data_IF_115724411984
#
_entry.id   IF_115724411984
#
_cell.length_a   1.000
_cell.length_b   1.000
_cell.length_c   1.000
_cell.angle_alpha   90.00
_cell.angle_beta   90.00
_cell.angle_gamma   90.00
#
_symmetry.space_group_name_H-M   'P 1'
#
loop_
_entity.id
_entity.type
_entity.pdbx_description
1 polymer ?
#
# COMPACT_ATOMS: atom_id res chain seq x y z
N UNK A 1 41.18 20.00 16.95
CA UNK A 1 40.70 19.28 15.78
C UNK A 1 40.82 17.37 16.46
N UNK A 2 41.61 16.93 17.25
CA UNK A 2 41.23 15.64 18.18
C UNK A 2 39.98 15.40 18.17
N UNK A 3 39.06 16.37 19.00
CA UNK A 3 37.83 15.77 19.70
C UNK A 3 37.06 16.18 18.82
N UNK A 4 36.69 16.93 17.68
CA UNK A 4 35.69 17.23 16.82
C UNK A 4 35.71 15.86 15.63
N UNK A 5 36.43 15.24 15.29
CA UNK A 5 36.92 13.79 14.53
C UNK A 5 36.30 12.86 15.19
N UNK A 6 36.41 12.73 16.83
CA UNK A 6 35.97 11.66 17.38
C UNK A 6 34.66 11.86 17.34
N UNK A 7 34.51 12.96 17.60
CA UNK A 7 32.88 13.54 17.96
C UNK A 7 31.98 13.15 16.47
N UNK A 8 32.90 12.84 15.26
CA UNK A 8 32.13 12.82 13.85
C UNK A 8 32.41 11.46 13.75
N UNK A 9 33.39 10.56 14.75
CA UNK A 9 32.68 8.95 14.37
C UNK A 9 31.67 8.53 15.04
N UNK A 10 31.61 8.92 16.47
CA UNK A 10 30.37 8.93 16.87
C UNK A 10 29.07 9.06 16.37
N UNK A 11 29.21 10.16 16.36
CA UNK A 11 27.83 9.95 15.50
C UNK A 11 27.77 9.39 13.97
N UNK A 12 28.40 9.26 13.17
CA UNK A 12 28.24 8.47 12.51
C UNK A 12 28.07 6.78 12.62
N UNK A 13 28.73 6.59 14.03
CA UNK A 13 28.34 5.38 14.52
C UNK A 13 26.62 5.17 14.50
N UNK A 14 26.27 6.60 15.48
CA UNK A 14 24.84 6.27 16.24
C UNK A 14 23.99 6.34 15.01
N UNK A 15 24.36 7.22 13.46
CA UNK A 15 23.65 6.82 12.50
C UNK A 15 23.16 5.59 11.89
N UNK A 16 24.18 4.75 12.04
CA UNK A 16 24.47 3.47 11.22
C UNK A 16 23.75 2.71 11.90
N UNK A 17 23.72 2.69 13.31
CA UNK A 17 23.19 1.95 14.43
C UNK A 17 21.73 1.96 14.35
N UNK A 18 21.32 3.56 14.03
CA UNK A 18 19.70 3.86 13.71
C UNK A 18 19.26 3.48 12.72
N UNK A 19 19.95 3.71 11.44
CA UNK A 19 19.68 2.93 10.23
C UNK A 19 19.45 1.32 10.32
N UNK A 20 20.15 0.78 11.15
CA UNK A 20 20.10 -0.96 10.83
C UNK A 20 18.98 -0.82 11.74
N UNK A 21 18.53 -0.69 12.97
CA UNK A 21 17.51 -0.28 13.66
C UNK A 21 16.14 -0.20 12.72
N UNK A 22 16.14 0.62 11.79
CA UNK A 22 15.11 0.83 11.17
C UNK A 22 14.72 -0.10 10.30
N UNK A 23 15.98 -0.58 9.61
CA UNK A 23 15.92 -1.71 8.65
C UNK A 23 15.37 -2.59 9.29
N UNK A 24 15.82 -2.94 10.75
CA UNK A 24 15.61 -4.64 10.88
C UNK A 24 15.15 -5.08 12.21
N UNK A 25 14.10 -3.45 13.25
CA UNK A 25 13.61 -3.44 14.07
C UNK A 25 12.31 -4.07 13.95
N UNK A 26 11.56 -3.87 12.83
CA UNK A 26 10.37 -4.65 12.79
C UNK A 26 10.31 -6.10 13.07
N UNK A 27 11.26 -7.06 13.25
CA UNK A 27 11.95 -8.62 13.69
C UNK A 27 11.96 -8.30 15.38
N UNK A 28 12.09 -7.29 15.79
CA UNK A 28 12.38 -7.55 16.89
C UNK A 28 11.18 -6.61 17.86
N UNK A 29 10.08 -5.89 17.35
CA UNK A 29 8.64 -5.42 17.83
C UNK A 29 7.91 -6.50 17.73
N UNK A 30 7.97 -7.13 16.69
CA UNK A 30 6.97 -8.32 16.01
C UNK A 30 7.04 -9.48 16.74
N UNK A 31 6.10 -10.19 17.50
CA UNK A 31 5.85 -11.33 18.23
C UNK A 31 5.63 -12.33 16.60
N UNK A 32 5.63 -14.15 17.45
CA UNK A 32 5.68 -14.80 16.35
C UNK A 32 4.14 -14.87 16.31
N UNK A 33 3.29 -14.21 16.42
CA UNK A 33 1.72 -14.80 16.10
C UNK A 33 1.67 -13.10 15.36
N UNK A 34 1.74 -12.32 15.57
CA UNK A 34 2.11 -11.43 14.15
C UNK A 34 2.75 -11.64 13.35
N UNK A 35 3.94 -12.05 13.10
CA UNK A 35 4.34 -12.67 11.90
C UNK A 35 3.52 -13.12 11.41
N UNK A 36 2.82 -14.74 12.10
CA UNK A 36 1.94 -15.97 11.49
C UNK A 36 0.81 -14.81 11.08
N UNK A 37 0.10 -13.97 11.73
CA UNK A 37 -0.59 -13.37 10.96
C UNK A 37 -0.68 -12.59 9.63
N UNK A 38 0.47 -12.12 9.42
CA UNK A 38 1.03 -11.15 8.15
C UNK A 38 1.54 -12.07 6.82
N UNK A 39 1.76 -13.23 7.37
CA UNK A 39 2.55 -14.13 6.39
C UNK A 39 0.99 -14.68 6.03
N UNK A 40 0.21 -15.35 6.77
CA UNK A 40 -0.95 -15.94 6.27
C UNK A 40 -2.43 -14.69 5.92
N UNK A 41 -2.05 -13.57 6.24
CA UNK A 41 -2.80 -12.53 5.17
C UNK A 41 -2.53 -12.17 4.00
N UNK A 42 -0.81 -12.76 3.33
CA UNK A 42 -0.32 -12.65 2.22
C UNK A 42 -0.03 -13.79 1.69
N UNK A 43 -0.12 -14.79 1.84
CA UNK A 43 -0.18 -15.88 1.43
C UNK A 43 -1.02 -16.54 1.03
N UNK A 44 -2.27 -16.41 1.30
CA UNK A 44 -3.58 -16.81 0.93
C UNK A 44 -4.48 -16.44 0.02
N UNK A 45 -3.86 -15.52 -0.74
CA UNK A 45 -4.68 -14.47 -1.73
C UNK A 45 -4.51 -14.85 -3.19
N UNK A 46 -5.12 -15.03 -4.00
CA UNK A 46 -4.77 -15.27 -5.82
C UNK A 46 -4.14 -13.88 -5.54
N UNK A 47 -3.18 -14.19 -7.21
CA UNK A 47 -2.31 -12.90 -7.54
C UNK A 47 -2.83 -12.11 -8.42
N UNK A 48 -2.74 -10.66 -7.91
CA UNK A 48 -3.50 -9.62 -8.67
C UNK A 48 -2.65 -10.14 -10.20
N UNK A 49 -4.37 -9.72 -11.16
CA UNK A 49 -4.42 -9.44 -12.44
C UNK A 49 -3.39 -8.72 -12.65
N UNK A 50 -2.61 -8.73 -14.16
CA UNK A 50 -1.57 -7.65 -14.52
C UNK A 50 -2.82 -6.43 -15.05
N UNK A 51 -4.18 -6.13 -15.58
CA UNK A 51 -4.38 -5.36 -15.76
C UNK A 51 -4.79 -4.13 -14.55
N UNK A 52 -4.74 -5.16 -13.59
CA UNK A 52 -4.62 -4.07 -12.27
C UNK A 52 -3.26 -3.83 -11.37
N UNK A 53 -2.39 -4.41 -11.40
CA UNK A 53 -1.33 -3.86 -11.36
C UNK A 53 -0.63 -3.06 -12.40
N UNK A 54 -0.42 -3.45 -13.68
CA UNK A 54 -0.24 -2.18 -14.70
C UNK A 54 -0.91 -1.06 -14.70
N UNK A 55 -2.25 -0.82 -14.36
CA UNK A 55 -2.89 0.19 -13.72
C UNK A 55 -2.58 1.16 -12.94
N UNK A 56 -2.24 0.27 -11.82
CA UNK A 56 -1.91 1.04 -10.94
C UNK A 56 -0.94 1.59 -10.67
N UNK A 57 0.57 0.98 -11.22
CA UNK A 57 2.03 1.24 -11.54
C UNK A 57 1.96 2.41 -12.55
N UNK A 58 0.92 2.28 -13.44
CA UNK A 58 0.75 3.77 -14.17
C UNK A 58 0.91 4.79 -13.56
N UNK A 59 -0.52 5.12 -12.98
CA UNK A 59 -0.78 6.25 -11.93
C UNK A 59 -0.72 6.30 -10.92
N UNK A 60 0.07 5.60 -9.84
CA UNK A 60 1.15 6.26 -8.89
C UNK A 60 2.20 5.36 -9.16
N UNK A 61 3.53 6.86 -10.02
CA UNK A 61 4.93 6.11 -10.88
C UNK A 61 5.58 5.75 -9.99
N UNK A 62 5.62 4.23 -10.36
CA UNK A 62 6.45 3.05 -9.47
C UNK A 62 6.58 2.95 -8.33
N UNK A 63 5.45 2.75 -7.63
CA UNK A 63 4.86 2.25 -6.35
C UNK A 63 4.84 0.74 -6.04
N UNK A 64 5.03 0.21 -7.40
CA UNK A 64 5.47 -1.44 -7.13
C UNK A 64 6.46 -1.96 -7.14
N UNK A 65 7.41 -0.80 -7.24
CA UNK A 65 8.90 -1.15 -7.59
C UNK A 65 10.00 -0.23 -6.24
N UNK A 66 8.94 0.44 -5.54
CA UNK A 66 9.78 1.72 -4.49
C UNK A 66 9.26 1.01 -3.10
N UNK A 67 10.48 0.62 -2.87
CA UNK A 67 10.30 0.67 -0.96
C UNK A 67 9.85 1.90 -0.23
N UNK A 68 9.45 1.94 1.29
CA UNK A 68 9.20 2.45 2.26
C UNK A 68 9.93 4.16 2.21
N UNK A 69 10.93 3.95 1.92
CA UNK A 69 12.55 4.75 2.07
C UNK A 69 12.27 5.47 1.11
N UNK A 70 12.25 5.48 -0.44
CA UNK A 70 11.66 6.50 -1.45
C UNK A 70 10.69 7.39 -1.22
N UNK A 71 9.66 7.02 0.59
CA UNK A 71 8.35 8.21 0.40
C UNK A 71 9.15 8.83 2.26
N UNK A 72 9.97 8.14 2.76
CA UNK A 72 11.07 8.93 3.86
C UNK A 72 11.70 10.40 3.59
N UNK A 73 12.05 10.32 1.85
CA UNK A 73 12.93 11.00 1.33
C UNK A 73 12.34 11.86 0.83
N UNK A 74 10.79 11.68 0.46
CA UNK A 74 9.87 12.70 -1.04
C UNK A 74 8.84 13.10 -0.27
N UNK A 75 7.92 13.98 -0.78
CA UNK A 75 7.29 14.45 0.35
C UNK A 75 5.80 13.79 -1.11
N UNK A 76 5.78 12.31 -1.29
CA UNK A 76 4.62 11.61 -1.86
C UNK A 76 3.41 11.24 -1.10
N UNK A 77 2.58 10.78 -1.29
CA UNK A 77 1.36 10.14 -0.89
C UNK A 77 1.36 9.37 -0.22
N UNK A 78 0.84 8.66 1.22
CA UNK A 78 0.48 7.70 1.41
C UNK A 78 -0.15 6.41 0.42
N UNK A 79 -0.44 6.94 -0.57
CA UNK A 79 -1.46 6.27 -1.63
C UNK A 79 -0.14 5.31 -2.25
N UNK A 80 1.17 5.73 -2.30
CA UNK A 80 2.01 5.30 -3.67
C UNK A 80 2.80 4.51 -2.70
N UNK A 81 2.45 3.77 -1.74
CA UNK A 81 3.17 2.87 -1.17
C UNK A 81 2.22 1.49 -0.47
N UNK A 82 1.98 0.96 -1.39
CA UNK A 82 1.12 -0.76 -0.99
C UNK A 82 1.34 -1.17 0.74
N UNK A 83 2.77 -1.15 0.77
CA UNK A 83 2.96 -2.13 1.60
C UNK A 83 2.81 -1.18 2.91
N UNK A 84 2.96 0.42 3.13
CA UNK A 84 2.67 0.86 3.92
C UNK A 84 1.23 0.93 4.34
N UNK A 85 0.30 1.47 3.22
CA UNK A 85 -1.26 1.70 3.61
C UNK A 85 -1.72 -0.07 4.09
N UNK A 86 -0.98 -1.43 3.52
CA UNK A 86 -1.24 -2.73 4.55
C UNK A 86 -0.73 -2.51 6.03
N UNK A 87 -0.13 -1.89 6.44
CA UNK A 87 0.50 -1.37 7.44
C UNK A 87 -0.56 -0.84 8.70
N UNK A 88 -0.95 0.30 7.91
CA UNK A 88 -2.19 0.79 8.75
C UNK A 88 -3.27 -0.03 8.96
N UNK A 89 -3.65 -1.04 8.12
CA UNK A 89 -4.63 -2.09 8.09
C UNK A 89 -4.58 -2.94 9.34
N UNK A 90 -3.44 -3.44 9.43
CA UNK A 90 -3.22 -4.84 10.05
C UNK A 90 -3.00 -4.33 11.70
N UNK A 91 -1.75 -2.86 11.63
CA UNK A 91 -1.66 -2.32 12.62
C UNK A 91 -2.61 -2.30 14.06
N UNK A 92 -4.01 -2.14 13.94
CA UNK A 92 -4.45 -2.51 14.81
C UNK A 92 -4.79 -3.54 15.62
N UNK A 93 -4.43 -4.65 14.55
CA UNK A 93 -4.94 -5.80 14.83
C UNK A 93 -3.71 -6.55 15.78
N UNK A 94 -2.41 -5.76 15.60
CA UNK A 94 -0.86 -6.07 16.12
C UNK A 94 -1.71 -5.54 17.87
N UNK A 95 -0.85 -6.76 18.74
CA UNK A 95 -0.69 -6.54 20.02
C UNK A 95 0.53 -5.82 20.39
N UNK A 96 1.01 -4.62 19.82
CA UNK A 96 2.41 -3.81 19.76
C UNK A 96 1.19 -2.69 21.29
N UNK A 97 2.05 -2.51 22.29
CA UNK A 97 2.54 -1.93 23.24
C UNK A 97 2.65 -0.31 23.16
N UNK A 98 1.97 0.23 23.77
CA UNK A 98 2.71 1.96 23.25
C UNK A 98 2.94 2.34 21.60
N UNK A 99 2.09 2.20 20.97
CA UNK A 99 2.02 2.24 19.12
C UNK A 99 2.74 3.75 19.18
N UNK A 100 4.00 3.87 18.47
CA UNK A 100 4.65 4.98 18.10
C UNK A 100 4.37 5.19 16.33
N UNK A 101 4.93 6.41 15.72
CA UNK A 101 4.95 6.56 14.80
C UNK A 101 6.16 6.10 14.19
N UNK A 102 7.42 5.30 14.59
CA UNK A 102 8.28 4.49 14.19
C UNK A 102 7.86 2.92 14.46
N UNK A 103 6.75 2.63 14.95
CA UNK A 103 6.72 1.25 15.07
C UNK A 103 5.90 0.55 13.48
N UNK A 104 5.09 2.26 12.88
CA UNK A 104 4.25 1.87 11.29
C UNK A 104 5.58 1.60 10.50
N UNK A 105 7.03 2.36 10.97
CA UNK A 105 7.78 2.30 10.24
C UNK A 105 8.99 1.02 9.53
N UNK A 106 8.76 0.35 11.50
CA UNK A 106 9.49 -0.70 11.31
C UNK A 106 8.62 -1.89 11.01
N UNK A 107 7.13 -1.95 11.29
CA UNK A 107 6.55 -3.37 10.46
C UNK A 107 6.23 -2.67 9.15
N UNK A 108 6.70 -1.68 8.65
CA UNK A 108 6.27 -1.63 6.82
C UNK A 108 8.03 -2.23 6.32
N UNK A 109 8.93 -2.02 7.01
CA UNK A 109 10.17 -2.56 6.49
C UNK A 109 10.05 -4.06 6.85
N UNK A 110 9.55 -4.48 7.67
CA UNK A 110 9.47 -6.10 8.25
C UNK A 110 8.63 -6.39 6.97
N UNK A 111 7.60 -6.04 6.51
CA UNK A 111 6.78 -6.62 5.54
C UNK A 111 7.02 -6.22 3.98
N UNK A 112 8.27 -5.45 4.07
CA UNK A 112 8.58 -4.81 2.44
C UNK A 112 10.07 -5.91 2.18
N UNK A 113 10.79 -6.44 3.37
CA UNK A 113 11.81 -7.01 3.34
C UNK A 113 11.19 -8.80 3.15
N UNK A 114 10.01 -9.17 3.22
CA UNK A 114 9.55 -10.22 3.36
C UNK A 114 8.46 -10.88 2.15
N UNK A 115 7.72 -9.37 1.49
CA UNK A 115 7.12 -9.52 0.83
C UNK A 115 6.54 -8.36 -0.82
N UNK A 116 6.49 -8.36 -1.50
CA UNK A 116 6.92 -7.40 -2.91
C UNK A 116 5.34 -6.21 -2.21
N UNK A 117 5.26 -5.13 -3.23
CA UNK A 117 4.55 -4.25 -3.13
C UNK A 117 3.36 -4.63 -3.70
N UNK A 118 3.52 -6.31 -4.79
CA UNK A 118 2.27 -6.50 -5.69
C UNK A 118 1.74 -7.08 -4.37
N UNK A 119 2.23 -8.03 -3.72
CA UNK A 119 1.31 -8.97 -2.71
C UNK A 119 0.70 -8.13 -1.81
N UNK A 120 1.59 -6.94 -1.45
CA UNK A 120 0.89 -6.12 -0.28
C UNK A 120 -0.51 -5.14 -1.30
N UNK A 121 -0.33 -4.82 -2.21
CA UNK A 121 -1.52 -4.44 -3.38
C UNK A 121 -2.60 -5.22 -3.18
N UNK A 122 -2.15 -6.57 -3.30
CA UNK A 122 -3.24 -7.68 -3.51
C UNK A 122 -4.20 -7.73 -1.94
N UNK A 123 -2.92 -8.04 -0.46
CA UNK A 123 -3.88 -8.05 0.44
C UNK A 123 -5.00 -6.49 0.47
N UNK A 124 -4.39 -5.45 0.10
CA UNK A 124 -4.92 -4.46 0.50
C UNK A 124 -6.38 -4.38 -0.59
N UNK A 125 -6.19 -4.60 -1.94
CA UNK A 125 -7.62 -4.67 -2.80
C UNK A 125 -8.56 -5.79 -2.42
N UNK A 126 -8.15 -7.21 -1.69
CA UNK A 126 -8.84 -7.98 -1.43
C UNK A 126 -9.37 -8.18 -0.20
N UNK A 127 -9.36 -7.24 1.01
CA UNK A 127 -9.39 -7.30 2.46
C UNK A 127 -10.29 -5.86 2.35
N UNK A 128 -10.06 -5.01 1.57
CA UNK A 128 -10.69 -3.81 1.16
C UNK A 128 -12.42 -4.29 1.42
N UNK A 129 -13.36 -3.58 1.78
CA UNK A 129 -14.75 -2.59 2.34
C UNK A 129 -14.69 -1.89 1.04
N UNK A 130 -15.93 -2.33 0.02
CA UNK A 130 -15.97 -1.62 -1.25
C UNK A 130 -17.45 -1.09 -1.02
N UNK A 131 -18.53 -0.80 0.67
CA UNK A 131 -19.66 -0.74 0.77
C UNK A 131 -20.46 -1.98 -0.13
N UNK A 132 -21.55 -1.94 0.22
CA UNK A 132 -23.03 -2.56 -0.18
C UNK A 132 -22.73 -4.30 -0.62
N UNK A 133 -22.01 -4.78 0.94
CA UNK A 133 -21.72 -5.71 0.78
C UNK A 133 -20.57 -6.64 -0.04
N UNK A 134 -19.96 -5.64 -0.53
CA UNK A 134 -18.92 -5.96 -1.30
C UNK A 134 -17.53 -6.24 -0.98
N UNK A 135 -17.17 -6.83 0.32
CA UNK A 135 -15.51 -7.17 -0.10
C UNK A 135 -15.11 -7.61 -0.83
N UNK A 136 -13.75 -7.22 -1.13
CA UNK A 136 -12.59 -7.29 -2.01
C UNK A 136 -13.09 -7.07 -3.57
N UNK A 137 -12.09 -7.18 -4.21
CA UNK A 137 -12.14 -6.83 -5.87
C UNK A 137 -12.88 -7.55 -6.76
N UNK A 138 -12.67 -8.59 -6.59
CA UNK A 138 -13.47 -9.29 -7.06
C UNK A 138 -14.75 -9.26 -6.89
N UNK A 139 -15.14 -9.46 -5.49
CA UNK A 139 -16.66 -8.75 -5.24
C UNK A 139 -17.09 -7.57 -6.03
N UNK A 140 -16.41 -6.08 -5.76
CA UNK A 140 -16.41 -5.15 -6.42
C UNK A 140 -16.80 -5.59 -8.11
N UNK A 141 -15.76 -5.78 -8.57
CA UNK A 141 -15.85 -5.97 -10.13
C UNK A 141 -16.80 -7.29 -10.53
N UNK A 142 -17.35 -7.96 -10.04
CA UNK A 142 -18.39 -8.80 -10.38
C UNK A 142 -19.98 -7.69 -9.51
N UNK A 143 -20.13 -7.01 -8.74
CA UNK A 143 -21.31 -6.39 -8.48
C UNK A 143 -21.59 -5.09 -9.45
N UNK A 144 -20.55 -4.45 -9.86
CA UNK A 144 -20.43 -3.16 -10.55
C UNK A 144 -20.11 -2.97 -12.18
N UNK A 145 -20.06 -4.42 -12.57
CA UNK A 145 -19.69 -4.87 -14.32
C UNK A 145 -19.47 -6.15 -14.68
N UNK A 146 -20.22 -6.92 -13.69
CA UNK A 146 -20.22 -8.52 -14.14
C UNK A 146 -19.36 -9.11 -14.71
N UNK A 147 -18.60 -8.57 -14.48
CA UNK A 147 -17.13 -8.87 -14.89
C UNK A 147 -16.29 -9.89 -13.71
N UNK A 148 -15.46 -10.70 -14.10
CA UNK A 148 -14.11 -11.32 -13.71
C UNK A 148 -12.85 -9.93 -13.53
N UNK A 149 -12.07 -9.88 -12.54
CA UNK A 149 -11.15 -8.64 -12.26
C UNK A 149 -10.43 -8.64 -13.44
N UNK A 150 -9.51 -9.76 -13.91
CA UNK A 150 -9.09 -9.59 -15.20
C UNK A 150 -9.20 -9.34 -16.81
N UNK A 151 -10.92 -9.22 -16.75
CA UNK A 151 -11.73 -8.87 -17.88
C UNK A 151 -12.18 -7.14 -17.71
N UNK A 152 -11.57 -6.43 -16.85
CA UNK A 152 -11.93 -5.18 -17.00
C UNK A 152 -11.30 -4.31 -17.83
N UNK A 153 -11.98 -3.66 -17.87
CA UNK A 153 -10.99 -2.18 -19.01
C UNK A 153 -10.58 -0.95 -17.97
N UNK A 154 -9.53 -0.81 -18.73
CA UNK A 154 -8.82 0.75 -17.64
C UNK A 154 -10.22 1.41 -17.30
N UNK A 155 -10.56 1.97 -17.84
CA UNK A 155 -11.78 2.90 -17.17
C UNK A 155 -12.47 1.96 -16.35
N UNK A 156 -12.71 0.82 -16.23
CA UNK A 156 -14.11 0.06 -15.16
C UNK A 156 -12.91 0.29 -13.71
N UNK A 157 -11.65 -0.82 -14.37
CA UNK A 157 -10.32 -0.13 -12.98
C UNK A 157 -10.34 1.33 -12.43
N UNK A 158 -10.42 2.28 -13.31
CA UNK A 158 -10.37 3.20 -12.47
C UNK A 158 -11.31 3.46 -11.69
N UNK A 159 -12.25 2.93 -12.02
CA UNK A 159 -14.00 3.25 -11.19
C UNK A 159 -13.80 2.60 -9.99
N UNK A 160 -13.06 1.24 -10.12
CA UNK A 160 -12.50 0.12 -8.90
C UNK A 160 -11.51 1.06 -7.97
N UNK A 161 -10.53 1.62 -8.66
CA UNK A 161 -9.85 2.33 -7.33
C UNK A 161 -10.60 4.13 -7.20
N UNK A 162 -11.02 4.80 -7.60
CA UNK A 162 -11.73 5.44 -7.47
C UNK A 162 -12.65 5.28 -6.08
N UNK A 163 -13.52 4.55 -5.92
CA UNK A 163 -13.90 3.69 -5.01
C UNK A 163 -13.23 3.44 -3.90
N UNK A 164 -12.12 2.73 -4.41
CA UNK A 164 -11.35 1.90 -3.22
C UNK A 164 -10.41 3.91 -2.31
N UNK A 165 -10.18 4.69 -3.47
CA UNK A 165 -9.71 6.16 -2.53
C UNK A 165 -10.64 6.68 -1.90
N UNK A 166 -11.99 6.52 -2.01
CA UNK A 166 -13.08 7.60 -0.82
C UNK A 166 -14.28 6.89 -1.27
N UNK A 167 -14.60 4.98 -0.63
CA UNK A 167 -15.65 4.55 -0.34
C UNK A 167 -17.20 5.38 -0.71
N UNK A 168 -17.36 6.03 0.55
CA UNK A 168 -18.45 7.01 0.48
C UNK A 168 -18.41 7.91 -0.64
N UNK A 169 -17.52 8.79 -0.44
CA UNK A 169 -17.98 9.85 -1.57
C UNK A 169 -17.65 9.58 -2.99
N UNK A 170 -17.11 8.04 -3.54
CA UNK A 170 -17.12 8.03 -5.08
C UNK A 170 -18.30 6.65 -5.13
N UNK A 171 -19.16 6.20 -4.50
CA UNK A 171 -19.65 5.21 -4.35
C UNK A 171 -20.93 5.85 -5.65
N UNK A 172 -20.85 5.27 -6.82
CA UNK A 172 -22.01 5.40 -7.63
C UNK A 172 -23.34 5.51 -7.36
N UNK A 173 -23.80 4.65 -6.65
CA UNK A 173 -25.02 4.44 -6.06
C UNK A 173 -25.58 5.99 -5.16
N UNK A 174 -24.54 6.16 -4.51
CA UNK A 174 -24.64 7.48 -3.66
C UNK A 174 -24.75 8.79 -4.38
N UNK A 175 -23.33 8.62 -5.02
CA UNK A 175 -22.76 10.29 -5.29
C UNK A 175 -22.57 9.71 -7.41
N UNK A 176 -23.51 9.39 -7.72
CA UNK A 176 -22.82 8.81 -9.14
C UNK A 176 -21.98 10.38 -9.76
N UNK A 177 -22.08 11.34 -9.96
CA UNK A 177 -21.90 12.78 -10.06
C UNK A 177 -19.85 12.56 -10.33
N UNK A 178 -20.06 12.35 -8.50
CA UNK A 178 -18.78 12.60 -8.20
C UNK A 178 -18.01 11.16 -8.18
N UNK A 179 -18.51 10.35 -8.60
CA UNK A 179 -18.21 8.80 -8.89
C UNK A 179 -17.44 8.61 -10.31
N UNK A 180 -18.62 8.98 -10.79
CA UNK A 180 -17.88 9.62 -12.71
C UNK A 180 -16.44 10.36 -12.78
N UNK A 181 -16.89 11.77 -12.03
CA UNK A 181 -16.09 12.49 -12.33
C UNK A 181 -14.33 12.43 -12.29
N UNK A 182 -14.02 11.34 -10.11
CA UNK A 182 -13.03 10.65 -10.47
C UNK A 182 -12.45 9.51 -11.08
N UNK A 183 -13.98 8.71 -11.56
CA UNK A 183 -13.28 7.73 -12.89
C UNK A 183 -12.66 8.42 -13.70
N UNK A 184 -13.47 9.55 -14.28
CA UNK A 184 -12.69 9.87 -15.02
C UNK A 184 -11.24 10.99 -15.00
N UNK A 185 -10.47 11.44 -14.39
CA UNK A 185 -9.86 11.80 -13.43
C UNK A 185 -8.61 10.41 -13.44
N UNK A 186 -8.80 9.74 -12.86
CA UNK A 186 -8.07 8.61 -13.22
C UNK A 186 -7.63 7.88 -14.64
N UNK A 187 -8.50 7.71 -14.96
CA UNK A 187 -8.81 7.07 -16.27
C UNK A 187 -7.97 8.13 -17.48
N UNK A 188 -8.09 9.67 -17.13
CA UNK A 188 -7.32 10.59 -17.90
C UNK A 188 -5.65 10.39 -17.93
N UNK A 189 -5.46 10.38 -16.03
CA UNK A 189 -4.25 10.43 -15.70
C UNK A 189 -3.00 9.01 -15.91
N UNK A 190 -4.09 8.10 -16.13
CA UNK A 190 -3.45 6.68 -17.10
C UNK A 190 -3.48 6.33 -18.38
N UNK A 191 -4.15 7.32 -18.76
CA UNK A 191 -3.60 7.69 -20.69
C UNK A 191 -2.38 8.12 -20.47
N UNK A 192 -2.91 9.58 -19.94
CA UNK A 192 -1.24 10.41 -20.07
C UNK A 192 -0.05 9.76 -19.70
N UNK A 193 -0.05 8.62 -18.18
CA UNK A 193 1.37 8.23 -17.94
C UNK A 193 1.76 6.85 -18.70
N UNK A 194 0.26 6.31 -19.81
CA UNK A 194 0.88 5.55 -20.16
C UNK A 194 1.42 5.74 -21.95
N UNK A 195 0.94 7.03 -22.35
CA UNK A 195 1.95 7.66 -23.66
C UNK A 195 3.22 8.22 -23.34
N UNK A 196 3.29 7.67 -22.19
CA UNK A 196 5.41 8.88 -22.01
C UNK A 196 6.13 7.61 -21.82
#
# INVERSE_FOLDING_TARGET
MKYLKRIFFLFLTLISLFILYLGFGGNYILNIDAKRMITNNLKTNKSLPQNITSFYNTIYKNSLSKNSWNFLLNSYSQKDCPCYQMTHKIMPQLNIKNLSALDYILVTRYIEHNFSQNECLNFNLSSFDFLENRKGIESVSKSLFNKSVENLKPIEVAEVFALYEKPLKNNRNRNPANAKKRTEQLYQLYLKNSNN
#
